data_IF_700938066105
#
_entry.id   IF_700938066105
#
_cell.length_a   1.000
_cell.length_b   1.000
_cell.length_c   1.000
_cell.angle_alpha   90.00
_cell.angle_beta   90.00
_cell.angle_gamma   90.00
#
_symmetry.space_group_name_H-M   'P 1'
#
loop_
_entity.id
_entity.type
_entity.pdbx_description
1 polymer ?
#
# COMPACT_ATOMS: atom_id res chain seq x y z
N UNK A 1 -23.13 18.59 7.89
CA UNK A 1 -21.99 18.40 8.60
C UNK A 1 -20.74 18.04 8.04
N UNK A 2 -19.75 18.65 7.74
CA UNK A 2 -18.71 18.80 6.91
C UNK A 2 -17.68 17.44 7.31
N UNK A 3 -17.50 16.32 6.78
CA UNK A 3 -16.70 15.29 6.95
C UNK A 3 -15.40 15.51 5.93
N UNK A 4 -14.11 15.89 6.63
CA UNK A 4 -12.93 15.71 7.06
C UNK A 4 -12.35 14.73 4.94
N UNK A 5 -12.60 15.07 3.97
CA UNK A 5 -11.80 14.83 3.27
C UNK A 5 -10.78 14.92 2.98
N UNK A 6 -9.92 16.25 3.71
CA UNK A 6 -8.69 16.67 3.64
C UNK A 6 -7.27 15.87 4.82
N UNK A 7 -7.68 15.37 5.21
CA UNK A 7 -6.75 14.20 6.28
C UNK A 7 -6.29 13.02 5.60
N UNK A 8 -7.39 12.33 5.09
CA UNK A 8 -6.71 11.42 4.28
C UNK A 8 -5.77 10.91 3.58
N UNK A 9 -5.86 12.42 2.52
CA UNK A 9 -4.56 12.26 1.29
C UNK A 9 -3.02 12.99 1.99
N UNK A 10 -3.25 13.68 3.14
CA UNK A 10 -1.88 14.23 3.51
C UNK A 10 -1.42 12.81 4.29
N UNK A 11 -2.41 12.03 5.10
CA UNK A 11 -1.56 10.66 6.04
C UNK A 11 -1.09 9.83 5.04
N UNK A 12 -1.37 9.69 3.73
CA UNK A 12 -1.50 8.69 2.99
C UNK A 12 -0.07 9.07 2.06
N UNK A 13 0.54 10.48 1.87
CA UNK A 13 1.63 10.78 1.33
C UNK A 13 2.95 10.97 2.67
N UNK A 14 2.58 11.23 3.75
CA UNK A 14 3.43 11.08 5.25
C UNK A 14 3.76 9.35 4.94
N UNK A 15 2.80 8.88 4.80
CA UNK A 15 2.76 6.99 4.86
C UNK A 15 3.99 6.80 3.31
N UNK A 16 3.48 6.93 2.66
CA UNK A 16 4.88 6.72 0.95
C UNK A 16 6.17 7.41 1.39
N UNK A 17 6.29 8.40 1.80
CA UNK A 17 7.79 9.30 1.94
C UNK A 17 8.33 8.18 3.25
N UNK A 18 7.57 8.14 4.49
CA UNK A 18 8.12 7.13 5.19
C UNK A 18 8.29 5.91 4.98
N UNK A 19 7.57 4.96 4.17
CA UNK A 19 7.66 3.44 3.46
C UNK A 19 9.27 3.49 2.52
N UNK A 20 9.50 4.67 1.55
CA UNK A 20 10.54 5.37 0.97
C UNK A 20 11.85 5.20 1.52
N UNK A 21 11.66 5.76 2.88
CA UNK A 21 12.68 5.89 3.87
C UNK A 21 13.22 4.85 4.40
N UNK A 22 12.67 3.53 4.73
CA UNK A 22 12.41 2.39 5.10
C UNK A 22 13.39 1.92 4.66
N UNK A 23 14.02 1.51 3.15
CA UNK A 23 14.56 0.86 2.26
C UNK A 23 13.85 -0.57 2.42
N UNK A 24 14.58 -1.58 1.73
CA UNK A 24 14.62 -3.04 1.55
C UNK A 24 14.20 -3.72 3.00
N UNK A 25 13.33 -3.74 3.41
CA UNK A 25 12.76 -4.54 3.98
C UNK A 25 12.94 -6.30 3.83
N UNK A 26 13.11 -6.99 4.89
CA UNK A 26 12.65 -8.25 4.43
C UNK A 26 11.35 -8.86 3.96
N UNK A 27 11.04 -9.78 2.99
CA UNK A 27 9.63 -10.04 2.87
C UNK A 27 9.07 -11.22 3.58
N UNK A 28 8.08 -10.42 4.22
CA UNK A 28 7.12 -11.69 5.01
C UNK A 28 5.83 -12.38 4.57
N UNK A 29 5.63 -11.81 3.36
CA UNK A 29 4.71 -12.37 2.28
C UNK A 29 4.27 -11.54 1.20
N UNK A 30 4.24 -12.79 -0.12
CA UNK A 30 4.07 -12.31 -1.66
C UNK A 30 2.50 -12.60 -1.85
N UNK A 31 2.01 -11.86 -2.96
CA UNK A 31 1.19 -12.43 -3.62
C UNK A 31 0.99 -11.80 -4.99
N UNK A 32 0.61 -12.53 -5.89
CA UNK A 32 0.34 -11.56 -7.38
C UNK A 32 -0.98 -11.47 -7.67
N UNK A 33 -1.32 -10.98 -8.46
CA UNK A 33 -3.12 -11.32 -9.20
C UNK A 33 -3.41 -10.36 -10.08
N UNK A 34 -4.13 -10.32 -10.89
CA UNK A 34 -4.89 -9.12 -11.99
C UNK A 34 -6.01 -8.35 -11.49
N UNK A 35 -5.99 -7.20 -11.44
CA UNK A 35 -7.15 -6.65 -10.63
C UNK A 35 -6.88 -6.15 -8.85
N UNK A 36 -6.58 -7.34 -8.38
CA UNK A 36 -6.69 -7.20 -7.35
C UNK A 36 -5.30 -8.38 -6.64
N UNK A 37 -4.39 -8.23 -5.43
CA UNK A 37 -3.60 -8.95 -5.12
C UNK A 37 -4.03 -9.18 -3.51
N UNK A 38 -3.92 -10.12 -2.47
CA UNK A 38 -3.98 -10.17 -1.02
C UNK A 38 -2.55 -11.16 -0.36
N UNK A 39 -2.41 -10.38 0.52
CA UNK A 39 -1.54 -11.42 1.50
C UNK A 39 -2.77 -11.63 2.80
N UNK A 40 -2.48 -12.71 3.44
CA UNK A 40 -2.90 -12.44 5.00
C UNK A 40 -1.36 -13.12 5.48
N UNK A 41 -1.53 -11.96 6.63
CA UNK A 41 0.60 -11.67 7.86
C UNK A 41 -0.23 -12.08 9.42
N UNK A 42 0.95 -13.22 9.52
CA UNK A 42 0.22 -13.39 11.45
C UNK A 42 0.72 -11.79 12.26
N UNK A 43 -0.20 -11.36 12.41
CA UNK A 43 -0.08 -9.87 13.41
C UNK A 43 1.04 -8.78 12.94
N UNK A 44 1.53 -8.42 11.56
CA UNK A 44 2.44 -7.20 11.75
C UNK A 44 1.99 -6.05 12.55
N UNK A 45 3.48 -5.56 12.89
CA UNK A 45 3.59 -4.65 13.69
C UNK A 45 4.64 -3.68 12.47
N UNK A 46 3.98 -2.56 12.09
CA UNK A 46 4.90 -2.04 11.37
C UNK A 46 5.25 -2.33 10.05
N UNK A 47 6.50 -1.96 9.48
CA UNK A 47 6.96 -2.44 8.10
C UNK A 47 6.58 -1.63 6.78
N UNK A 48 6.56 -2.74 5.77
CA UNK A 48 5.61 -1.24 3.97
C UNK A 48 5.09 -2.94 3.80
N UNK A 49 4.02 -2.03 2.94
CA UNK A 49 3.52 -3.40 1.81
C UNK A 49 4.11 -1.89 0.45
N UNK A 50 3.96 -2.80 -0.55
CA UNK A 50 5.05 -2.85 -1.92
C UNK A 50 4.55 -3.24 -2.87
N UNK A 51 4.06 -2.49 -3.72
CA UNK A 51 2.98 -2.97 -4.88
C UNK A 51 3.42 -2.37 -5.92
N UNK A 52 3.63 -3.83 -7.16
CA UNK A 52 4.15 -3.35 -8.28
C UNK A 52 3.19 -3.49 -9.33
N UNK A 53 2.94 -2.71 -10.12
CA UNK A 53 2.36 -2.75 -11.21
C UNK A 53 2.91 -3.52 -12.61
N UNK A 54 1.97 -4.00 -13.39
CA UNK A 54 2.68 -4.35 -15.01
C UNK A 54 2.64 -3.43 -15.70
N UNK A 55 1.38 -2.31 -15.39
CA UNK A 55 0.96 -1.43 -16.51
C UNK A 55 1.13 -0.17 -15.70
N UNK A 56 2.19 0.57 -16.84
CA UNK A 56 3.09 1.40 -16.15
C UNK A 56 2.06 3.11 -16.91
N UNK A 57 0.97 2.40 -17.07
CA UNK A 57 0.09 3.32 -17.12
C UNK A 57 -0.84 3.77 -16.03
N UNK A 58 -0.39 2.89 -15.38
CA UNK A 58 -1.48 3.01 -13.75
C UNK A 58 -1.27 3.65 -12.97
N UNK A 59 -1.66 4.82 -12.63
CA UNK A 59 -1.66 5.67 -12.08
C UNK A 59 -1.78 5.79 -10.53
N UNK A 60 -3.00 4.74 -10.04
CA UNK A 60 -3.20 5.13 -8.74
C UNK A 60 -3.37 3.38 -8.53
N UNK A 61 -3.31 3.14 -7.45
CA UNK A 61 -2.95 1.93 -6.51
C UNK A 61 -3.91 1.99 -5.53
N UNK A 62 -5.27 1.22 -5.39
CA UNK A 62 -6.01 1.20 -4.25
C UNK A 62 -5.23 0.14 -2.80
N UNK A 63 -4.67 0.48 -1.63
CA UNK A 63 -4.70 -0.60 -0.73
C UNK A 63 -5.28 -0.41 0.53
N UNK A 64 -5.97 -2.09 1.07
CA UNK A 64 -6.92 -2.07 2.00
C UNK A 64 -5.86 -2.95 2.59
N UNK A 65 -5.71 -2.29 4.39
CA UNK A 65 -4.71 -3.22 5.44
C UNK A 65 -6.02 -3.16 6.46
N UNK A 66 -5.97 -4.56 6.84
CA UNK A 66 -6.86 -5.02 7.58
C UNK A 66 -6.05 -5.31 9.09
N UNK A 67 -6.22 -4.65 10.21
CA UNK A 67 -5.43 -4.82 11.42
C UNK A 67 -6.65 -5.51 12.95
N UNK A 68 -6.27 -5.76 13.62
CA UNK A 68 -7.21 -5.67 14.97
C UNK A 68 -7.65 -4.08 15.40
N UNK A 69 -6.94 -3.30 14.87
CA UNK A 69 -8.14 -1.88 14.98
C UNK A 69 -9.25 -2.16 14.01
N UNK A 70 -9.60 -2.81 12.78
CA UNK A 70 -10.00 -2.60 11.60
C UNK A 70 -9.48 -2.56 10.31
N UNK A 71 -10.19 -2.23 9.32
CA UNK A 71 -9.87 -1.92 8.39
C UNK A 71 -9.61 -1.07 7.45
N UNK A 72 -8.75 -0.43 7.26
CA UNK A 72 -8.90 1.05 6.61
C UNK A 72 -8.13 1.27 5.29
N UNK A 73 -8.66 2.44 4.29
CA UNK A 73 -8.01 1.87 2.91
C UNK A 73 -7.49 3.54 2.46
N UNK A 74 -6.14 3.06 1.43
CA UNK A 74 -4.85 4.24 1.27
C UNK A 74 -5.30 4.30 -0.07
N UNK A 75 -4.99 5.42 -0.78
CA UNK A 75 -5.35 5.65 -2.23
C UNK A 75 -4.00 6.40 -2.60
N UNK A 76 -3.73 5.61 -3.13
CA UNK A 76 -1.74 5.89 -3.71
C UNK A 76 -1.94 6.48 -4.54
N UNK A 77 -1.48 7.97 -5.08
CA UNK A 77 -1.59 8.22 -6.93
C UNK A 77 -0.03 9.06 -7.07
N UNK A 78 0.03 8.41 -8.52
CA UNK A 78 1.53 9.29 -8.90
C UNK A 78 1.27 10.24 -9.38
N UNK A 79 2.35 11.14 -9.76
CA UNK A 79 2.08 12.33 -10.70
C UNK A 79 1.78 12.15 -11.90
N UNK A 80 0.73 12.80 -12.48
CA UNK A 80 0.67 12.52 -14.13
C UNK A 80 1.91 12.94 -14.80
N UNK A 81 3.21 13.47 -13.95
CA UNK A 81 4.88 13.46 -14.83
C UNK A 81 5.85 12.72 -14.92
N UNK A 82 5.08 11.47 -13.58
CA UNK A 82 5.85 10.43 -13.27
C UNK A 82 5.73 9.18 -14.64
N UNK A 83 6.25 9.06 -15.51
CA UNK A 83 6.14 8.14 -16.67
C UNK A 83 6.66 7.19 -16.38
N UNK A 84 7.38 6.36 -15.54
CA UNK A 84 7.73 4.86 -15.42
C UNK A 84 7.90 4.37 -13.98
N UNK A 85 7.04 4.86 -13.08
CA UNK A 85 7.16 4.50 -11.93
C UNK A 85 6.12 3.38 -11.93
N UNK A 86 6.11 2.29 -11.61
CA UNK A 86 5.62 1.14 -11.50
C UNK A 86 5.67 0.92 -9.67
N UNK A 87 6.17 0.84 -9.38
CA UNK A 87 6.57 1.11 -7.30
C UNK A 87 5.53 2.01 -6.49
N UNK A 88 4.62 1.15 -5.82
CA UNK A 88 3.97 2.07 -4.55
C UNK A 88 3.90 1.67 -3.54
N UNK A 89 4.12 2.62 -2.33
CA UNK A 89 4.47 2.13 -1.22
C UNK A 89 3.71 2.38 -0.06
N UNK A 90 3.65 1.92 0.79
CA UNK A 90 2.73 2.19 1.86
C UNK A 90 3.13 1.91 3.31
N UNK A 91 3.71 2.75 4.18
CA UNK A 91 4.17 2.58 5.57
C UNK A 91 2.85 1.45 6.50
N UNK A 92 3.03 0.27 7.33
CA UNK A 92 2.46 -0.13 8.09
C UNK A 92 2.31 0.47 9.46
N UNK A 93 3.37 1.27 10.09
CA UNK A 93 3.91 1.95 11.34
C UNK A 93 2.34 2.23 11.82
N UNK A 94 2.08 2.13 12.88
CA UNK A 94 1.10 2.59 13.65
C UNK A 94 -0.32 2.10 13.20
N UNK A 95 -0.66 1.21 12.05
CA UNK A 95 -1.71 0.75 11.86
C UNK A 95 -2.17 -0.32 12.57
N UNK A 96 -1.67 -0.49 14.14
CA UNK A 96 -2.02 -1.98 14.69
C UNK A 96 -1.33 -3.05 14.00
N UNK A 97 -1.80 -4.19 14.97
CA UNK A 97 -1.30 -5.45 14.61
C UNK A 97 -2.08 -5.92 13.21
N UNK A 98 -1.28 -5.90 11.85
CA UNK A 98 -1.98 -6.09 10.33
C UNK A 98 -2.14 -7.52 10.10
N UNK A 99 -2.92 -7.43 9.76
CA UNK A 99 -3.27 -9.54 9.33
C UNK A 99 -3.50 -9.46 8.01
N UNK A 100 -4.19 -8.50 7.18
CA UNK A 100 -3.67 -8.60 5.85
C UNK A 100 -3.88 -7.10 5.05
N UNK A 101 -3.29 -7.57 3.81
CA UNK A 101 -3.12 -6.13 2.85
C UNK A 101 -3.81 -6.51 1.67
N UNK A 102 -4.38 -6.15 0.70
CA UNK A 102 -4.33 -5.95 -0.33
C UNK A 102 -4.67 -4.97 -1.00
N UNK A 103 -4.03 -5.10 -2.26
CA UNK A 103 -3.79 -3.70 -3.39
C UNK A 103 -4.94 -4.29 -4.12
N UNK A 104 -5.26 -3.27 -5.11
CA UNK A 104 -6.27 -3.43 -6.08
C UNK A 104 -5.74 -2.34 -7.20
N UNK A 105 -5.42 -2.22 -8.71
CA UNK A 105 -5.62 -1.19 -9.58
C UNK A 105 -5.59 -2.19 -11.17
N UNK A 106 -5.49 -1.70 -11.74
CA UNK A 106 -5.73 -2.06 -13.50
C UNK A 106 -4.96 -3.38 -13.37
N UNK A 107 -4.89 -4.10 -14.59
CA UNK A 107 -4.18 -5.14 -14.90
C UNK A 107 -2.74 -6.04 -13.68
N UNK A 108 -1.79 -6.58 -13.80
CA UNK A 108 -1.06 -7.19 -13.02
C UNK A 108 -0.67 -6.43 -12.22
N UNK A 109 -0.74 -7.18 -11.01
CA UNK A 109 -0.27 -6.45 -9.40
C UNK A 109 1.05 -7.54 -8.93
N UNK A 110 1.86 -7.47 -8.61
CA UNK A 110 2.82 -8.14 -7.44
C UNK A 110 2.63 -7.21 -5.81
N UNK A 111 2.04 -7.67 -4.96
CA UNK A 111 2.27 -7.40 -3.31
C UNK A 111 3.10 -8.39 -2.82
N UNK A 112 4.03 -7.78 -1.86
CA UNK A 112 4.88 -7.58 -1.44
C UNK A 112 5.16 -6.77 0.09
N UNK A 113 4.91 -7.48 1.06
CA UNK A 113 4.92 -6.90 2.56
C UNK A 113 5.94 -7.28 3.05
N UNK A 114 6.54 -6.18 3.36
CA UNK A 114 8.27 -6.53 4.01
C UNK A 114 8.16 -5.82 5.62
N UNK A 115 9.78 -6.40 6.20
CA UNK A 115 9.04 -5.76 7.69
C UNK A 115 11.16 -5.04 7.83
#
# INVERSE_FOLDING_TARGET
MSGTEGDDTAESDLRFVTAAARGAGTSVARASGTGSARVTVAGLTGGAARVRVSDAATRTVTVKVTSDRGTREFRITNSERMTHRQEFLLDLGDLGNVTAVEAAAPGGLELNVVK
#
